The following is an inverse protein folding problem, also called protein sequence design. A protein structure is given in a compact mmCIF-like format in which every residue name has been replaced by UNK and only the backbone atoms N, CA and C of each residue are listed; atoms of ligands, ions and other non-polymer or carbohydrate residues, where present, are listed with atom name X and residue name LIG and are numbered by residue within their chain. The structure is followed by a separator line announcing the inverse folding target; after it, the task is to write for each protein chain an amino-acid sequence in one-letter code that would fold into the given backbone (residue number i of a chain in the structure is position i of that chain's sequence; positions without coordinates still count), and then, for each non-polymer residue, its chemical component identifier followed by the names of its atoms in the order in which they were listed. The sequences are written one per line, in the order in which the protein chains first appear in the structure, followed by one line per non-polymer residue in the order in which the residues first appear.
data_IF_452905051809
#
_entry.id   IF_452905051809
#
_cell.length_a   1.000
_cell.length_b   1.000
_cell.length_c   1.000
_cell.angle_alpha   90.00
_cell.angle_beta   90.00
_cell.angle_gamma   90.00
#
_symmetry.space_group_name_H-M   'P 1'
#
loop_
_entity.id
_entity.type
_entity.pdbx_description
1 polymer ?
#
# COMPACT_ATOMS: atom_id res chain seq x y z
N UNK A 1 35.28 12.16 -37.15
CA UNK A 1 35.36 11.48 -36.38
C UNK A 1 34.08 11.62 -35.58
N UNK A 2 32.80 10.64 -36.00
CA UNK A 2 31.65 10.69 -35.66
C UNK A 2 30.59 10.71 -34.50
N UNK A 3 29.64 11.25 -34.05
CA UNK A 3 29.19 11.40 -32.97
C UNK A 3 29.07 10.26 -32.34
N UNK A 4 29.13 10.37 -30.81
CA UNK A 4 27.86 9.81 -29.92
C UNK A 4 27.47 10.57 -29.27
N UNK A 5 26.37 10.45 -30.21
CA UNK A 5 25.35 11.96 -29.62
C UNK A 5 24.62 9.92 -28.16
N UNK A 6 24.44 10.47 -27.14
CA UNK A 6 24.56 10.11 -26.03
C UNK A 6 22.71 10.39 -25.68
N UNK A 7 21.78 9.35 -26.41
CA UNK A 7 20.68 9.01 -26.42
C UNK A 7 20.10 9.53 -24.94
N UNK A 8 19.62 10.75 -24.76
CA UNK A 8 18.88 10.99 -23.90
C UNK A 8 17.70 10.32 -23.35
N UNK A 9 17.79 9.34 -22.30
CA UNK A 9 16.76 8.63 -22.43
C UNK A 9 15.51 9.56 -21.77
N UNK A 10 14.39 9.38 -22.97
CA UNK A 10 13.39 10.22 -22.78
C UNK A 10 12.64 10.22 -21.54
N UNK A 11 12.13 10.91 -20.66
CA UNK A 11 11.79 10.53 -19.16
C UNK A 11 10.68 9.64 -19.45
N UNK A 12 10.86 8.23 -19.43
CA UNK A 12 9.77 6.99 -19.28
C UNK A 12 8.72 7.46 -18.65
N UNK A 13 6.96 7.75 -19.84
CA UNK A 13 5.77 8.02 -19.08
C UNK A 13 5.46 7.26 -17.90
N UNK A 14 5.83 7.19 -17.16
CA UNK A 14 5.37 5.85 -16.15
C UNK A 14 3.81 6.40 -15.78
N UNK A 15 3.24 5.35 -16.37
CA UNK A 15 1.55 5.06 -15.72
C UNK A 15 1.12 5.93 -14.92
N UNK A 16 -0.10 7.00 -14.82
CA UNK A 16 -0.39 7.38 -12.90
C UNK A 16 -1.04 6.32 -12.41
N UNK A 17 -0.33 6.11 -11.12
CA UNK A 17 -0.65 5.44 -9.86
C UNK A 17 -2.08 5.56 -9.88
N UNK A 18 -2.75 4.33 -9.15
CA UNK A 18 -3.62 4.28 -8.17
C UNK A 18 -3.66 4.86 -6.60
N UNK A 19 -4.69 4.95 -6.06
CA UNK A 19 -4.36 6.35 -4.88
C UNK A 19 -3.51 4.74 -3.95
N UNK A 20 -4.16 3.59 -4.01
CA UNK A 20 -3.34 2.33 -3.29
C UNK A 20 -2.15 1.88 -3.17
N UNK A 21 -1.82 1.90 -4.97
CA UNK A 21 -0.54 1.53 -5.98
C UNK A 21 0.44 2.61 -5.00
N UNK A 22 -0.13 3.89 -5.23
CA UNK A 22 1.47 5.38 -4.75
C UNK A 22 1.43 4.86 -3.24
N UNK A 23 0.05 4.54 -2.40
CA UNK A 23 0.33 4.25 -1.32
C UNK A 23 1.55 3.34 -0.56
N UNK A 24 1.40 1.80 -1.88
CA UNK A 24 1.92 1.06 -1.32
C UNK A 24 3.48 1.51 -1.84
N UNK A 25 4.13 2.18 -2.69
CA UNK A 25 5.21 2.56 -2.99
C UNK A 25 5.76 2.82 -2.13
N UNK A 26 4.88 4.33 -1.20
CA UNK A 26 5.45 5.01 -0.49
C UNK A 26 6.01 4.25 0.66
N UNK A 27 5.08 3.30 1.29
CA UNK A 27 5.39 2.33 2.42
C UNK A 27 6.63 1.55 1.97
N UNK A 28 6.86 0.82 0.59
CA UNK A 28 7.79 0.30 0.89
C UNK A 28 9.21 1.38 0.55
N UNK A 29 9.23 2.33 -0.23
CA UNK A 29 10.20 3.43 0.00
C UNK A 29 10.80 3.84 1.27
N UNK A 30 9.73 3.73 2.31
CA UNK A 30 9.80 4.57 3.36
C UNK A 30 9.16 3.37 4.64
N UNK A 31 9.67 2.20 5.09
CA UNK A 31 8.88 1.49 5.68
C UNK A 31 9.44 1.82 7.41
N UNK A 32 9.76 2.74 8.06
CA UNK A 32 9.11 3.14 8.97
C UNK A 32 8.37 3.97 9.32
N UNK A 33 7.07 4.11 8.46
CA UNK A 33 5.64 4.39 8.47
C UNK A 33 5.09 3.43 8.62
N UNK A 34 5.37 2.32 8.67
CA UNK A 34 4.93 1.39 8.86
C UNK A 34 4.53 1.13 10.05
N UNK A 35 5.74 1.65 11.45
CA UNK A 35 5.55 1.81 12.36
C UNK A 35 4.32 2.19 13.41
N UNK A 36 3.90 3.22 12.11
CA UNK A 36 2.59 4.08 12.75
C UNK A 36 0.96 3.81 12.79
N UNK A 37 1.14 2.19 11.74
CA UNK A 37 -0.01 1.86 11.80
C UNK A 37 -0.39 0.16 12.52
N UNK A 38 -1.68 0.25 12.90
CA UNK A 38 -1.65 -0.53 13.97
C UNK A 38 -1.43 -1.85 13.02
N UNK A 39 -1.56 -3.02 13.65
CA UNK A 39 -2.08 -4.51 13.14
C UNK A 39 -3.73 -4.70 12.60
N UNK A 40 -4.46 -3.92 13.38
CA UNK A 40 -5.45 -4.10 12.47
C UNK A 40 -6.14 -3.38 11.62
N UNK A 41 -4.98 -1.88 11.12
CA UNK A 41 -5.12 -1.83 9.93
C UNK A 41 -4.31 -2.17 8.93
N UNK A 42 -3.06 -2.86 9.42
CA UNK A 42 -2.32 -3.56 8.33
C UNK A 42 -2.98 -4.74 7.97
N UNK A 43 -3.94 -5.21 8.61
CA UNK A 43 -4.98 -6.41 8.05
C UNK A 43 -5.73 -6.11 7.34
N UNK A 44 -6.35 -4.77 7.51
CA UNK A 44 -7.53 -4.28 6.46
C UNK A 44 -6.78 -3.69 5.41
N UNK A 45 -5.43 -3.48 4.97
CA UNK A 45 -4.88 -3.26 3.88
C UNK A 45 -4.56 -4.26 2.82
N UNK A 46 -4.14 -5.40 3.88
CA UNK A 46 -4.32 -6.96 3.00
C UNK A 46 -5.31 -7.43 2.47
N UNK A 47 -6.40 -6.88 3.10
CA UNK A 47 -8.17 -7.48 2.19
C UNK A 47 -8.48 -6.72 1.48
N UNK A 48 -7.76 -5.91 1.00
CA UNK A 48 -8.04 -4.71 -0.32
C UNK A 48 -8.13 -5.43 -1.58
N UNK A 49 -9.15 -5.75 -2.54
CA UNK A 49 -9.65 -6.46 -3.34
C UNK A 49 -7.93 -6.20 -4.08
N UNK A 50 -8.29 -7.49 -5.07
CA UNK A 50 -6.82 -7.27 -5.70
C UNK A 50 -6.81 -6.57 -6.95
N UNK A 51 -5.51 -5.83 -7.04
CA UNK A 51 -4.48 -6.81 -6.79
C UNK A 51 -3.87 -6.01 -5.23
N UNK A 52 -4.21 -4.86 -4.97
CA UNK A 52 -4.04 -3.97 -3.97
C UNK A 52 -3.46 -4.67 -2.76
N UNK A 53 -4.75 -5.63 -2.49
CA UNK A 53 -4.43 -6.50 -0.97
C UNK A 53 -3.32 -7.19 -0.96
N UNK A 54 -3.11 -7.98 -2.34
CA UNK A 54 -1.43 -8.57 -2.58
C UNK A 54 -0.31 -7.83 -2.52
N UNK A 55 -0.23 -6.29 -2.44
CA UNK A 55 0.92 -5.59 -2.14
C UNK A 55 1.20 -5.46 -0.97
N UNK A 56 -0.31 -5.32 0.56
CA UNK A 56 0.41 -4.13 1.14
C UNK A 56 0.40 -6.23 1.92
N UNK A 57 0.09 -7.31 1.76
CA UNK A 57 -0.11 -8.61 1.92
C UNK A 57 1.42 -9.03 1.84
N UNK A 58 2.02 -8.50 0.67
CA UNK A 58 3.89 -8.80 0.89
C UNK A 58 4.74 -8.04 1.42
N UNK A 59 3.92 -6.73 1.66
CA UNK A 59 4.98 -5.95 2.39
C UNK A 59 4.67 -5.87 3.90
N UNK A 60 3.62 -6.28 4.47
CA UNK A 60 3.05 -6.97 5.86
C UNK A 60 4.64 -8.32 6.05
N UNK A 61 4.35 -8.74 5.18
CA UNK A 61 4.89 -10.57 5.46
C UNK A 61 6.59 -9.71 5.61
N UNK A 62 7.14 -9.53 4.48
CA UNK A 62 8.49 -8.90 4.36
C UNK A 62 8.76 -8.06 5.28
N UNK A 63 8.18 -7.01 6.24
CA UNK A 63 7.97 -6.13 7.16
C UNK A 63 8.28 -7.03 8.63
N UNK A 64 7.43 -8.08 8.36
CA UNK A 64 7.40 -9.02 9.83
C UNK A 64 8.91 -10.11 10.30
N UNK A 65 9.09 -10.75 9.10
CA UNK A 65 10.41 -11.18 8.60
C UNK A 65 11.90 -10.41 8.86
N UNK A 66 12.13 -8.81 7.95
CA UNK A 66 12.94 -8.15 7.67
C UNK A 66 13.10 -7.09 9.10
N UNK A 67 11.68 -6.42 8.89
CA UNK A 67 11.55 -5.11 9.87
C UNK A 67 12.14 -4.24 9.01
N UNK A 68 11.60 -2.46 9.58
CA UNK A 68 11.87 -2.12 8.72
C UNK A 68 13.08 -1.62 8.25
N UNK A 69 13.27 -1.48 6.86
CA UNK A 69 14.59 -1.45 5.93
C UNK A 69 14.42 -0.62 5.05
N UNK A 70 15.52 0.43 4.70
CA UNK A 70 15.71 1.61 3.72
C UNK A 70 15.10 0.55 2.51
N UNK A 71 14.95 1.82 1.80
CA UNK A 71 15.13 1.25 0.36
C UNK A 71 15.90 0.84 -0.29
N UNK A 72 17.33 1.15 -0.19
CA UNK A 72 18.38 0.39 -0.07
C UNK A 72 18.56 -0.72 -0.03
N UNK A 73 18.23 -1.41 1.06
CA UNK A 73 18.60 -2.80 1.39
C UNK A 73 17.30 -3.55 0.75
N UNK A 74 16.34 -2.85 0.65
CA UNK A 74 15.09 -3.78 0.26
C UNK A 74 15.24 -3.69 -1.79
N UNK A 75 15.78 -2.80 -2.10
CA UNK A 75 15.78 -2.87 -3.77
C UNK A 75 16.54 -4.07 -4.45
N UNK A 76 17.96 -4.43 -3.91
CA UNK A 76 18.21 -5.63 -4.48
C UNK A 76 17.23 -7.40 -4.42
N UNK A 77 16.91 -7.16 -3.03
CA UNK A 77 15.63 -8.41 -2.98
C UNK A 77 14.71 -8.49 -3.64
N UNK A 78 14.19 -7.02 -4.30
CA UNK A 78 13.03 -6.86 -5.29
C UNK A 78 13.42 -7.06 -6.47
N UNK A 79 14.50 -6.57 -7.07
CA UNK A 79 15.03 -6.34 -8.41
C UNK A 79 15.62 -8.20 -8.92
N UNK A 80 15.85 -8.87 -8.27
CA UNK A 80 16.18 -10.62 -8.24
C UNK A 80 14.85 -10.97 -8.30
N UNK A 81 14.11 -10.84 -7.60
CA UNK A 81 12.61 -11.78 -8.13
C UNK A 81 11.48 -10.43 -7.26
N UNK A 82 10.96 -9.82 -8.22
CA UNK A 82 10.02 -9.03 -7.85
C UNK A 82 8.70 -9.89 -7.67
N UNK A 83 7.73 -9.39 -7.35
CA UNK A 83 6.29 -10.32 -7.22
C UNK A 83 5.69 -9.08 -8.43
N UNK A 84 4.90 -10.20 -9.22
CA UNK A 84 4.24 -9.65 -10.66
C UNK A 84 3.21 -8.27 -10.18
N UNK A 85 2.99 -8.22 -9.08
CA UNK A 85 1.60 -7.08 -8.93
C UNK A 85 3.34 -5.44 -8.32
N UNK A 86 4.39 -5.65 -8.22
CA UNK A 86 5.30 -4.94 -7.88
C UNK A 86 6.25 -4.64 -8.85
N UNK A 87 6.50 -5.39 -9.82
CA UNK A 87 7.79 -5.43 -10.74
C UNK A 87 7.54 -3.67 -11.57
N UNK A 88 6.06 -3.45 -11.86
CA UNK A 88 6.06 -1.97 -12.74
C UNK A 88 5.70 -0.89 -11.65
N UNK A 89 5.95 -0.66 -10.13
CA UNK A 89 6.00 -0.02 -8.97
C UNK A 89 7.37 0.44 -8.68
N UNK A 90 8.53 -0.52 -9.03
CA UNK A 90 9.78 -0.37 -8.91
C UNK A 90 10.54 0.78 -9.41
N UNK A 91 10.64 1.31 -10.89
CA UNK A 91 10.37 3.14 -11.19
C UNK A 91 10.28 4.22 -10.01
N UNK A 92 8.69 3.70 -9.62
CA UNK A 92 8.27 4.50 -8.84
C UNK A 92 8.40 4.76 -7.20
N UNK A 93 9.04 3.26 -6.81
CA UNK A 93 9.14 3.58 -5.56
C UNK A 93 10.84 4.22 -5.31
N UNK A 94 11.73 3.81 -5.80
CA UNK A 94 12.91 4.49 -6.73
C UNK A 94 12.94 6.02 -6.08
N UNK A 95 11.75 6.57 -7.29
CA UNK A 95 11.37 7.54 -7.31
C UNK A 95 11.37 8.79 -5.82
N UNK A 96 10.51 7.67 -5.06
CA UNK A 96 10.01 8.19 -3.86
C UNK A 96 11.01 7.86 -2.88
N UNK A 97 11.98 7.08 -3.19
CA UNK A 97 13.06 6.74 -1.71
C UNK A 97 13.88 8.22 -2.65
N UNK A 98 13.99 8.66 -3.12
CA UNK A 98 15.02 10.33 -3.60
C UNK A 98 14.79 11.08 -2.42
N UNK A 99 13.64 10.91 -2.13
CA UNK A 99 12.87 12.75 -1.46
C UNK A 99 12.61 11.59 0.24
N UNK A 100 13.15 12.90 1.14
CA UNK A 100 12.70 12.58 2.83
C UNK A 100 11.20 11.68 3.18
N UNK A 101 11.37 10.97 4.17
CA UNK A 101 10.22 10.44 4.66
C UNK A 101 8.86 11.31 4.82
N UNK A 102 9.46 12.73 5.74
CA UNK A 102 8.62 13.60 5.97
C UNK A 102 7.90 14.11 5.03
N UNK A 103 8.31 14.07 3.69
CA UNK A 103 7.56 15.39 2.34
C UNK A 103 6.50 14.47 2.30
N UNK A 104 5.82 12.87 2.68
CA UNK A 104 5.17 11.61 2.17
C UNK A 104 4.45 11.39 3.56
N UNK A 105 4.80 12.05 4.94
CA UNK A 105 4.00 11.38 6.14
C UNK A 105 2.65 12.01 6.79
N UNK A 106 2.71 13.09 5.89
CA UNK A 106 0.87 13.48 6.66
C UNK A 106 0.11 12.50 5.22
N UNK A 107 0.51 13.03 3.81
CA UNK A 107 -0.25 12.74 2.86
C UNK A 107 -0.76 11.06 3.30
N UNK A 108 0.47 10.32 2.93
CA UNK A 108 0.46 8.56 3.26
C UNK A 108 -0.80 8.38 4.76
N UNK A 109 -0.74 8.67 5.69
CA UNK A 109 -1.62 9.39 6.38
C UNK A 109 -3.16 9.44 6.01
N UNK A 110 -3.16 10.37 5.54
CA UNK A 110 -4.39 10.66 5.08
C UNK A 110 -4.80 10.09 3.96
N UNK A 111 -4.21 9.45 3.50
CA UNK A 111 -4.21 8.28 2.04
C UNK A 111 -4.98 6.85 2.47
N UNK A 112 -3.84 6.51 3.45
CA UNK A 112 -4.05 5.26 3.91
C UNK A 112 -5.43 4.92 4.79
N UNK A 113 -5.66 6.30 5.42
CA UNK A 113 -7.08 6.77 6.63
C UNK A 113 -8.51 6.32 5.40
N UNK A 114 -7.90 7.26 4.37
CA UNK A 114 -9.30 7.17 3.04
C UNK A 114 -9.56 5.99 2.55
N UNK A 115 -8.70 5.01 2.09
CA UNK A 115 -8.26 3.70 1.61
C UNK A 115 -9.30 2.60 2.46
N UNK A 116 -8.44 2.97 3.73
CA UNK A 116 -9.39 1.82 4.74
C UNK A 116 -11.13 2.42 4.91
N UNK A 117 -11.48 3.78 5.23
CA UNK A 117 -12.58 4.28 5.59
C UNK A 117 -13.47 3.27 4.39
N UNK A 118 -12.93 3.76 3.16
CA UNK A 118 -13.85 3.34 1.86
C UNK A 118 -13.84 1.95 1.87
N UNK A 119 -13.05 0.92 2.33
CA UNK A 119 -12.85 -0.89 2.29
C UNK A 119 -13.78 -0.53 3.38
N UNK A 120 -13.91 -0.18 4.83
CA UNK A 120 -14.94 -1.20 5.91
C UNK A 120 -16.50 -0.38 5.29
N UNK A 121 -16.08 0.87 4.64
CA UNK A 121 -17.82 0.90 4.21
C UNK A 121 -18.69 -0.02 3.20
N UNK A 122 -17.29 -0.37 2.37
CA UNK A 122 -17.99 -1.48 1.11
C UNK A 122 -18.39 -2.94 1.72
N UNK A 123 -17.36 -3.32 2.77
CA UNK A 123 -17.74 -4.28 3.79
C UNK A 123 -18.95 -4.38 4.38
N UNK A 124 -18.87 -3.04 4.59
CA UNK A 124 -20.47 -3.07 5.87
C UNK A 124 -21.77 -3.01 4.81
N UNK A 125 -21.43 -2.70 3.77
CA UNK A 125 -22.73 -2.31 2.42
C UNK A 125 -22.70 -3.73 2.30
N UNK A 126 -21.61 -5.14 2.08
CA UNK A 126 -21.83 -6.28 2.01
C UNK A 126 -22.29 -6.88 2.82
N UNK A 127 -22.12 -6.76 4.42
CA UNK A 127 -22.90 -7.67 5.89
C UNK A 127 -24.23 -6.87 5.69
N UNK A 128 -24.74 -5.40 5.40
CA UNK A 128 -25.97 -5.17 5.35
C UNK A 128 -26.82 -6.15 4.50
N UNK A 129 -26.75 -6.60 3.02
CA UNK A 129 -27.25 -6.73 1.93
C UNK A 129 -27.72 -8.26 2.66
N UNK A 130 -26.67 -8.87 3.28
CA UNK A 130 -26.21 -10.42 3.29
C UNK A 130 -27.17 -10.57 5.08
N UNK A 131 -27.31 -9.59 5.92
CA UNK A 131 -27.73 -9.55 7.07
C UNK A 131 -29.30 -10.66 8.06
N UNK A 132 -30.14 -10.84 6.98
CA UNK A 132 -31.35 -11.80 6.93
C UNK A 132 -30.68 -13.23 6.84
N UNK A 133 -29.50 -13.74 6.16
CA UNK A 133 -29.42 -15.11 6.31
C UNK A 133 -27.76 -15.36 6.98
N UNK A 134 -27.23 -14.41 7.57
CA UNK A 134 -25.97 -14.68 8.51
C UNK A 134 -26.29 -14.55 9.49
N UNK A 135 -26.03 -15.63 10.64
CA UNK A 135 -26.70 -15.35 11.95
C UNK A 135 -25.48 -14.46 12.79
N UNK A 136 -24.01 -14.27 11.96
CA UNK A 136 -22.77 -13.61 12.22
C UNK A 136 -22.64 -12.19 11.75
N UNK A 137 -23.80 -11.61 10.90
CA UNK A 137 -23.77 -10.53 10.54
C UNK A 137 -23.69 -9.09 11.29
N UNK A 138 -24.44 -9.75 12.38
CA UNK A 138 -24.82 -8.49 13.51
C UNK A 138 -23.67 -8.06 14.54
N UNK A 139 -22.79 -9.59 14.92
CA UNK A 139 -21.39 -9.54 15.27
C UNK A 139 -20.20 -8.31 14.38
N UNK A 140 -20.60 -9.05 13.13
CA UNK A 140 -19.07 -8.55 12.03
C UNK A 140 -19.77 -6.74 11.77
N UNK A 141 -21.08 -6.51 11.84
CA UNK A 141 -21.55 -5.13 11.55
C UNK A 141 -21.07 -3.98 12.75
N UNK A 142 -20.68 -4.22 13.99
CA UNK A 142 -20.91 -4.26 14.97
C UNK A 142 -19.11 -3.67 15.31
N UNK A 143 -18.12 -5.00 14.87
CA UNK A 143 -16.87 -4.83 14.18
C UNK A 143 -16.16 -3.64 13.69
N UNK A 144 -17.23 -4.00 12.38
CA UNK A 144 -16.62 -3.04 10.92
C UNK A 144 -17.00 -1.63 11.60
N UNK A 145 -18.26 -1.53 12.01
CA UNK A 145 -18.80 0.10 12.66
C UNK A 145 -17.64 0.44 14.13
N UNK A 146 -17.27 0.13 14.82
CA UNK A 146 -16.32 0.08 16.06
C UNK A 146 -14.47 0.41 15.08
N UNK A 147 -14.69 -0.04 14.42
CA UNK A 147 -13.00 0.21 13.29
C UNK A 147 -13.57 1.51 12.60
N UNK A 148 -14.39 1.83 12.15
CA UNK A 148 -14.63 2.66 11.32
C UNK A 148 -14.86 4.14 12.42
N UNK A 149 -15.16 3.90 12.92
CA UNK A 149 -15.35 4.97 14.34
C UNK A 149 -13.90 5.70 14.91
N UNK A 150 -13.00 4.41 14.97
CA UNK A 150 -12.09 4.54 15.15
C UNK A 150 -10.98 4.84 14.14
N UNK A 151 -11.29 4.92 13.33
CA UNK A 151 -10.55 5.77 11.74
C UNK A 151 -10.70 7.41 11.68
N UNK A 152 -11.93 8.00 12.34
CA UNK A 152 -12.44 9.10 12.29
C UNK A 152 -12.10 10.26 12.97
#
# INVERSE_FOLDING_TARGET
MGGLGAAVRAPQRLRPLRREEHAACVLLAHMPLLESLSQQDLGLLCRLPAPDGQLFAWLDDHYQQYGAQSWTELQPALQQAPPAALARLLPHIQRISEHPLEDYRDEIASALKHIMIRQLQIEIDAVTKTYGHDSQAGAKLRQLTSHLAALK
#
